data_IF_228484568709
#
_entry.id   IF_228484568709
#
_cell.length_a   1.000
_cell.length_b   1.000
_cell.length_c   1.000
_cell.angle_alpha   90.00
_cell.angle_beta   90.00
_cell.angle_gamma   90.00
#
_symmetry.space_group_name_H-M   'P 1'
#
loop_
_entity.id
_entity.type
_entity.pdbx_description
1 polymer ?
#
# COMPACT_ATOMS: atom_id res chain seq x y z
N UNK A 1 13.03 -18.29 -5.81
CA UNK A 1 11.88 -18.09 -4.85
C UNK A 1 10.72 -17.07 -5.76
N UNK A 2 9.54 -17.56 -5.79
CA UNK A 2 8.45 -16.66 -6.52
C UNK A 2 8.25 -15.54 -6.02
N UNK A 3 8.04 -14.36 -7.09
CA UNK A 3 7.93 -13.15 -6.81
C UNK A 3 6.51 -12.65 -7.39
N UNK A 4 6.17 -11.46 -6.50
CA UNK A 4 4.98 -10.89 -7.14
C UNK A 4 5.28 -10.47 -9.01
N UNK A 5 3.91 -10.70 -9.42
CA UNK A 5 4.39 -9.88 -10.84
C UNK A 5 3.61 -8.68 -10.61
N UNK A 6 3.11 -7.78 -9.26
CA UNK A 6 2.72 -6.38 -9.55
C UNK A 6 2.61 -6.35 -7.80
N UNK A 7 3.85 -4.82 -7.67
CA UNK A 7 3.38 -4.68 -5.90
C UNK A 7 2.47 -3.32 -6.13
N UNK A 8 1.50 -3.32 -5.54
CA UNK A 8 0.58 -1.93 -5.46
C UNK A 8 0.82 -1.32 -4.05
N UNK A 9 0.60 -0.61 -4.48
CA UNK A 9 1.56 0.35 -2.99
C UNK A 9 -0.19 1.22 -2.75
N UNK A 10 -0.42 1.69 -1.40
CA UNK A 10 -0.93 2.71 -1.03
C UNK A 10 -0.32 4.12 -0.98
N UNK A 11 -0.94 5.30 -0.60
CA UNK A 11 0.00 6.44 -0.57
C UNK A 11 -0.03 7.61 0.57
N UNK A 12 -1.48 7.54 1.17
CA UNK A 12 -1.55 8.41 2.54
C UNK A 12 -0.96 7.38 3.91
N UNK A 13 -0.47 7.63 4.61
CA UNK A 13 0.02 6.90 5.48
C UNK A 13 1.05 6.07 5.39
N UNK A 14 0.59 5.38 4.10
CA UNK A 14 1.95 4.38 3.44
C UNK A 14 3.50 4.96 3.38
N UNK A 15 3.31 5.77 1.98
CA UNK A 15 4.48 5.93 1.37
C UNK A 15 4.98 7.62 2.15
N UNK A 16 4.31 8.52 2.27
CA UNK A 16 4.44 9.71 3.00
C UNK A 16 3.52 9.94 4.59
N UNK A 17 4.02 10.50 5.28
CA UNK A 17 3.60 11.18 6.76
C UNK A 17 3.95 12.43 7.01
N UNK A 18 2.82 13.55 7.37
CA UNK A 18 1.71 13.53 7.27
C UNK A 18 0.78 13.21 6.12
N UNK A 19 -0.20 12.57 6.37
CA UNK A 19 -1.13 12.21 5.19
C UNK A 19 -1.57 13.43 4.38
N UNK A 20 -1.73 13.84 3.05
CA UNK A 20 -2.32 15.01 2.42
C UNK A 20 -3.18 15.48 2.94
N UNK A 21 -4.28 15.16 3.85
CA UNK A 21 -5.70 16.42 4.20
C UNK A 21 -4.92 16.76 5.25
N UNK A 22 -3.89 16.15 6.14
CA UNK A 22 -3.33 16.74 7.46
C UNK A 22 -2.67 18.23 7.12
N UNK A 23 -1.68 18.34 5.68
CA UNK A 23 -1.18 19.09 5.01
C UNK A 23 -2.06 20.02 5.07
N UNK A 24 -3.62 20.45 4.90
CA UNK A 24 -4.59 21.47 5.37
C UNK A 24 -4.76 22.07 6.28
N UNK A 25 -3.27 23.08 6.56
CA UNK A 25 -3.95 23.82 7.70
C UNK A 25 -4.38 24.98 7.07
N UNK A 26 -5.66 24.92 6.96
CA UNK A 26 -6.54 25.55 5.74
C UNK A 26 -5.96 27.26 5.86
N UNK A 27 -5.75 27.49 4.40
CA UNK A 27 -6.32 28.82 3.31
C UNK A 27 -7.93 28.74 3.59
N UNK A 28 -8.90 29.32 4.22
CA UNK A 28 -10.16 29.73 3.94
C UNK A 28 -10.45 29.59 2.07
N UNK A 29 -9.86 29.41 1.35
CA UNK A 29 -9.70 29.77 0.06
C UNK A 29 -8.80 29.23 -1.02
N UNK A 30 -8.78 28.05 -0.92
CA UNK A 30 -7.80 26.90 -1.88
C UNK A 30 -9.26 26.40 -2.74
N UNK A 31 -9.78 26.08 -3.72
CA UNK A 31 -10.47 25.43 -4.48
C UNK A 31 -10.61 24.04 -4.82
N UNK A 32 -9.15 23.27 -4.60
CA UNK A 32 -8.61 22.72 -4.71
C UNK A 32 -8.80 21.42 -3.64
N UNK A 33 -9.79 20.22 -3.45
CA UNK A 33 -9.57 19.87 -2.26
C UNK A 33 -8.75 19.03 -1.18
N UNK A 34 -8.60 18.59 -0.29
CA UNK A 34 -7.20 18.15 0.27
C UNK A 34 -6.89 16.80 -0.08
N UNK A 35 -7.81 16.23 -0.96
CA UNK A 35 -7.73 14.53 -1.31
C UNK A 35 -7.43 14.48 -3.36
N UNK A 36 -7.44 15.99 -3.24
CA UNK A 36 -7.14 16.30 -5.01
C UNK A 36 -5.76 15.34 -5.65
N UNK A 37 -6.44 14.52 -6.78
CA UNK A 37 -5.20 13.57 -7.04
C UNK A 37 -4.13 14.26 -7.38
N UNK A 38 -4.07 16.15 -8.37
CA UNK A 38 -2.74 16.49 -8.36
C UNK A 38 -1.70 16.80 -7.72
N UNK A 39 -2.19 16.79 -6.35
CA UNK A 39 -1.18 17.22 -5.31
C UNK A 39 -0.52 15.83 -5.06
N UNK A 40 -1.03 14.59 -4.71
CA UNK A 40 -0.67 13.39 -4.61
C UNK A 40 0.74 13.61 -6.10
N UNK A 41 0.15 13.14 -7.34
CA UNK A 41 0.79 13.60 -8.48
C UNK A 41 2.19 14.45 -8.16
N UNK A 42 1.93 15.69 -7.68
CA UNK A 42 3.13 16.58 -7.31
C UNK A 42 4.32 15.67 -6.68
N UNK A 43 3.39 15.04 -5.46
CA UNK A 43 4.76 14.79 -4.32
C UNK A 43 4.78 13.28 -4.78
N UNK A 44 4.55 12.49 -6.01
CA UNK A 44 4.98 11.23 -6.59
C UNK A 44 6.47 11.70 -7.22
N UNK A 45 5.75 13.18 -7.99
CA UNK A 45 7.28 13.25 -9.07
C UNK A 45 8.21 14.09 -8.17
N UNK A 46 8.02 14.69 -7.34
CA UNK A 46 8.67 15.15 -5.98
C UNK A 46 10.12 14.34 -5.72
N UNK A 47 9.33 12.73 -5.29
CA UNK A 47 10.33 12.03 -4.76
C UNK A 47 11.21 10.99 -5.55
N UNK A 48 12.44 10.99 -5.56
CA UNK A 48 13.34 10.39 -6.62
C UNK A 48 13.31 8.88 -5.54
N UNK A 49 13.35 8.27 -6.40
CA UNK A 49 14.04 6.53 -6.08
C UNK A 49 14.78 6.04 -6.73
N UNK A 50 15.52 6.81 -7.86
CA UNK A 50 16.71 6.40 -8.51
C UNK A 50 17.85 7.81 -8.97
N UNK A 51 18.96 7.83 -9.44
CA UNK A 51 19.36 9.20 -10.08
C UNK A 51 18.31 9.48 -11.21
N UNK A 52 17.54 10.37 -11.39
CA UNK A 52 16.69 11.12 -12.55
C UNK A 52 15.59 10.18 -12.64
N UNK A 53 15.12 9.56 -11.49
CA UNK A 53 13.87 8.83 -11.63
C UNK A 53 13.06 8.91 -10.90
N UNK A 54 11.94 9.89 -10.79
CA UNK A 54 10.82 9.68 -9.56
C UNK A 54 10.63 9.10 -9.08
N UNK A 55 9.06 8.32 -8.77
CA UNK A 55 8.59 7.72 -7.89
C UNK A 55 7.02 8.04 -8.77
N UNK A 56 6.62 9.01 -9.54
CA UNK A 56 5.66 8.77 -10.64
C UNK A 56 6.51 8.15 -12.09
N UNK A 57 7.49 8.06 -12.34
CA UNK A 57 8.15 7.25 -13.53
C UNK A 57 7.92 5.60 -13.58
N UNK A 58 7.94 5.47 -12.38
CA UNK A 58 8.13 4.09 -11.53
C UNK A 58 6.46 3.16 -12.16
N UNK A 59 5.49 4.27 -11.24
CA UNK A 59 3.75 3.40 -11.48
C UNK A 59 3.53 3.02 -13.05
N UNK A 60 3.44 1.77 -12.95
CA UNK A 60 2.92 1.69 -14.57
C UNK A 60 1.27 1.76 -14.14
N UNK A 61 0.62 1.51 -13.67
CA UNK A 61 -0.80 2.38 -13.59
C UNK A 61 -1.02 3.06 -11.95
N UNK A 62 -2.13 3.71 -11.61
CA UNK A 62 -2.14 5.11 -10.95
C UNK A 62 -3.65 5.13 -10.86
N UNK A 63 -4.34 4.59 -9.73
CA UNK A 63 -5.79 4.87 -9.55
C UNK A 63 -5.52 5.77 -8.21
N UNK A 64 -5.46 7.21 -8.46
CA UNK A 64 -5.12 8.26 -7.16
C UNK A 64 -6.49 9.09 -7.28
N UNK A 65 -7.78 8.48 -6.61
CA UNK A 65 -8.68 9.50 -6.45
C UNK A 65 -9.06 8.39 -5.06
N UNK A 66 -10.45 9.41 -4.20
CA UNK A 66 -11.08 8.67 -3.06
C UNK A 66 -12.40 8.39 -3.62
N UNK A 67 -12.13 6.26 -3.00
CA UNK A 67 -12.72 5.47 -3.22
C UNK A 67 -12.49 3.89 -2.39
N UNK A 68 -13.09 3.06 -2.66
CA UNK A 68 -12.89 1.93 -2.19
C UNK A 68 -11.35 1.10 -3.10
N UNK A 69 -11.12 0.26 -1.91
CA UNK A 69 -9.20 -0.16 -2.62
C UNK A 69 -10.44 -1.50 -3.55
N UNK A 70 -10.88 -2.05 -3.49
CA UNK A 70 -11.43 -3.24 -4.22
C UNK A 70 -11.57 -2.67 -5.67
N UNK A 71 -12.27 -1.57 -5.91
CA UNK A 71 -12.45 -0.55 -7.00
C UNK A 71 -11.59 -0.28 -7.70
N UNK A 72 -10.35 0.21 -6.99
CA UNK A 72 -8.91 0.48 -7.33
C UNK A 72 -7.98 -1.06 -8.51
N UNK A 73 -8.35 -1.64 -7.19
CA UNK A 73 -7.70 -2.88 -7.66
C UNK A 73 -8.17 -3.88 -8.82
N UNK A 74 -9.57 -3.86 -8.82
CA UNK A 74 -9.85 -4.43 -10.31
C UNK A 74 -9.78 -3.34 -11.53
N UNK A 75 -9.85 -2.50 -10.98
CA UNK A 75 -8.85 -1.20 -11.74
C UNK A 75 -7.74 -1.15 -12.61
N UNK A 76 -6.92 -1.31 -11.58
CA UNK A 76 -5.96 -2.00 -11.69
C UNK A 76 -5.14 -3.10 -12.17
N UNK A 77 -6.25 -4.59 -11.96
CA UNK A 77 -5.86 -5.26 -12.58
C UNK A 77 -6.46 -5.37 -14.03
N UNK A 78 -7.36 -5.05 -14.28
CA UNK A 78 -8.02 -4.60 -15.88
C UNK A 78 -7.22 -3.99 -16.73
N UNK A 79 -6.25 -3.35 -16.09
CA UNK A 79 -5.41 -2.00 -16.74
C UNK A 79 -4.11 -3.10 -16.71
N UNK A 80 -3.77 -3.84 -16.00
CA UNK A 80 -2.29 -4.38 -15.95
C UNK A 80 -2.39 -5.97 -16.84
N UNK A 81 -3.58 -6.45 -17.13
CA UNK A 81 -4.04 -8.10 -16.92
C UNK A 81 -2.92 -8.94 -16.10
N UNK A 82 -2.63 -8.57 -14.76
CA UNK A 82 -2.16 -9.23 -13.49
C UNK A 82 -2.96 -9.71 -12.93
N UNK A 83 -3.04 -10.80 -12.48
CA UNK A 83 -4.32 -11.46 -11.26
C UNK A 83 -4.46 -11.21 -10.05
N UNK A 84 -5.31 -11.09 -9.61
CA UNK A 84 -4.85 -10.59 -7.70
C UNK A 84 -4.09 -11.54 -6.74
N UNK A 85 -4.08 -12.99 -7.37
CA UNK A 85 -2.89 -14.05 -6.42
C UNK A 85 -1.42 -13.67 -6.93
N UNK A 86 -1.64 -12.62 -8.04
CA UNK A 86 0.11 -12.31 -8.18
C UNK A 86 0.53 -10.81 -7.87
N UNK A 87 -0.09 -10.61 -6.98
CA UNK A 87 -0.25 -8.95 -6.20
C UNK A 87 0.33 -9.38 -5.01
N UNK A 88 1.13 -8.21 -4.68
CA UNK A 88 1.21 -7.74 -3.06
C UNK A 88 0.59 -6.21 -3.07
N UNK A 89 -0.46 -5.89 -2.11
CA UNK A 89 -0.66 -4.94 -1.52
C UNK A 89 -0.25 -4.12 -0.39
N UNK A 90 0.50 -3.10 -0.37
CA UNK A 90 0.53 -2.80 1.11
C UNK A 90 0.15 -1.35 1.33
N UNK A 91 -0.84 -1.05 2.58
CA UNK A 91 -1.74 -0.43 2.93
C UNK A 91 -1.20 0.28 4.59
N UNK A 92 -2.08 1.49 5.09
CA UNK A 92 -1.78 1.65 6.60
C UNK A 92 -3.15 1.57 7.82
N UNK A 93 -4.06 0.88 6.69
CA UNK A 93 -5.52 0.94 7.29
C UNK A 93 -5.73 -0.40 7.16
N UNK A 94 -6.12 -1.35 8.15
CA UNK A 94 -6.07 -2.71 8.19
C UNK A 94 -7.36 -3.10 7.65
N UNK A 95 -8.32 -1.97 7.48
CA UNK A 95 -10.13 -2.63 6.79
C UNK A 95 -9.14 -2.64 5.46
N UNK A 96 -8.56 -1.63 4.41
CA UNK A 96 -8.34 -1.72 3.34
C UNK A 96 -7.71 -2.97 2.99
N UNK A 97 -6.98 -3.75 4.07
CA UNK A 97 -6.05 -5.25 3.57
C UNK A 97 -7.22 -5.81 3.67
N UNK A 98 -7.95 -5.98 4.51
CA UNK A 98 -8.66 -6.93 4.53
C UNK A 98 -10.26 -7.07 3.39
N UNK A 99 -9.92 -6.53 2.91
CA UNK A 99 -11.02 -5.93 1.97
C UNK A 99 -10.54 -6.51 0.62
N UNK A 100 -9.60 -6.46 0.32
CA UNK A 100 -8.35 -6.70 -0.62
C UNK A 100 -7.96 -8.27 -0.99
N UNK A 101 -7.73 -8.79 0.59
CA UNK A 101 -7.33 -10.00 0.90
C UNK A 101 -8.17 -11.12 0.26
N UNK A 102 -9.76 -10.33 0.37
CA UNK A 102 -10.88 -10.52 -0.02
C UNK A 102 -10.92 -11.57 -1.34
N UNK A 103 -10.24 -10.55 -2.23
CA UNK A 103 -10.19 -10.34 -3.63
C UNK A 103 -8.92 -11.64 -4.27
N UNK A 104 -8.18 -12.50 -3.15
CA UNK A 104 -7.08 -13.05 -3.35
C UNK A 104 -5.87 -12.17 -3.39
N UNK A 105 -5.72 -11.17 -3.65
CA UNK A 105 -4.33 -9.68 -2.87
C UNK A 105 -3.98 -10.85 -1.68
N UNK A 106 -2.30 -11.09 -1.70
CA UNK A 106 -1.71 -11.18 -0.39
C UNK A 106 -1.57 -9.51 0.09
N UNK A 107 -1.66 -9.04 1.45
CA UNK A 107 -2.12 -7.81 1.65
C UNK A 107 -1.08 -7.96 2.71
N UNK A 108 -0.61 -6.64 3.22
CA UNK A 108 0.42 -6.42 4.42
C UNK A 108 -0.06 -4.97 4.91
N UNK A 109 -0.05 -5.31 6.25
CA UNK A 109 -1.27 -4.14 7.06
C UNK A 109 0.08 -3.46 7.72
N UNK A 110 0.18 -2.30 7.20
CA UNK A 110 1.44 -1.43 7.68
C UNK A 110 1.06 -0.28 8.26
N UNK A 111 1.07 -0.13 9.23
CA UNK A 111 0.32 0.94 10.47
C UNK A 111 1.75 1.89 10.13
N UNK A 112 2.78 1.57 10.66
CA UNK A 112 3.81 2.71 10.60
C UNK A 112 4.40 2.99 9.33
N UNK A 113 3.64 3.40 8.15
CA UNK A 113 3.63 3.01 6.36
C UNK A 113 4.89 2.24 6.24
N UNK A 114 5.65 2.32 4.61
CA UNK A 114 6.40 0.96 3.93
C UNK A 114 7.69 1.31 4.84
N UNK A 115 8.26 0.35 5.76
CA UNK A 115 9.21 0.02 6.99
C UNK A 115 9.84 -0.85 5.57
N UNK A 116 11.24 -1.47 5.70
CA UNK A 116 11.77 -2.39 5.48
C UNK A 116 11.15 -3.79 6.03
N UNK A 117 10.78 -3.60 7.15
CA UNK A 117 10.78 -5.07 7.60
C UNK A 117 9.31 -5.59 7.39
N UNK A 118 7.87 -4.44 7.21
CA UNK A 118 7.00 -4.31 6.18
C UNK A 118 7.17 -5.02 4.86
N UNK A 119 8.23 -4.44 3.87
CA UNK A 119 8.57 -4.48 2.83
C UNK A 119 8.94 -6.39 2.73
N UNK A 120 10.18 -6.51 3.72
CA UNK A 120 10.48 -7.98 3.54
C UNK A 120 9.62 -9.26 4.18
N UNK A 121 8.90 -8.55 5.28
CA UNK A 121 7.42 -9.85 5.87
C UNK A 121 6.60 -9.93 4.32
N UNK A 122 5.94 -8.83 3.66
CA UNK A 122 5.45 -8.99 2.39
C UNK A 122 5.68 -9.92 1.45
N UNK A 123 7.44 -9.59 0.28
CA UNK A 123 8.28 -10.65 0.25
C UNK A 123 8.18 -12.28 0.70
N UNK A 124 8.53 -12.40 2.01
CA UNK A 124 8.61 -13.57 2.63
C UNK A 124 7.53 -14.11 2.65
N UNK A 125 6.28 -13.64 2.56
CA UNK A 125 5.33 -14.52 2.76
C UNK A 125 4.35 -14.67 1.24
N UNK A 126 4.72 -13.79 0.28
CA UNK A 126 4.65 -14.13 -1.31
C UNK A 126 5.52 -14.94 -1.59
N UNK A 127 6.91 -15.28 -1.41
CA UNK A 127 7.47 -16.20 -1.86
C UNK A 127 7.32 -17.80 -0.80
N UNK A 128 6.31 -17.51 0.22
CA UNK A 128 5.92 -18.98 0.62
C UNK A 128 4.80 -19.35 0.62
N UNK A 129 4.12 -18.43 -0.46
CA UNK A 129 2.66 -18.98 -1.46
C UNK A 129 1.58 -18.21 -0.57
N UNK A 130 1.87 -17.35 -0.07
CA UNK A 130 0.42 -17.21 0.88
C UNK A 130 -0.07 -15.78 0.02
N UNK A 131 -1.53 -15.99 -0.15
CA UNK A 131 -2.12 -15.33 -1.11
C UNK A 131 -3.72 -14.99 -0.12
N UNK A 132 -4.28 -14.16 -0.47
CA UNK A 132 -5.82 -13.57 0.01
C UNK A 132 -5.82 -13.97 1.78
N UNK A 133 -4.62 -12.93 2.05
CA UNK A 133 -4.11 -13.08 3.47
C UNK A 133 -3.85 -11.79 4.02
N UNK A 134 -3.72 -11.45 5.34
CA UNK A 134 -3.13 -10.00 5.98
C UNK A 134 -2.09 -10.44 6.37
N UNK A 135 -0.60 -9.77 5.89
CA UNK A 135 0.09 -10.25 6.70
C UNK A 135 -0.18 -8.77 8.11
N UNK A 136 -0.01 -9.32 9.18
CA UNK A 136 -0.22 -8.33 10.25
C UNK A 136 1.58 -7.54 10.46
N UNK A 137 1.93 -6.30 10.03
CA UNK A 137 2.88 -6.01 10.77
C UNK A 137 2.59 -4.98 11.65
N UNK A 138 2.18 -4.91 12.91
CA UNK A 138 2.08 -4.08 14.21
C UNK A 138 3.27 -3.55 14.53
N UNK A 139 3.97 -2.47 14.24
CA UNK A 139 5.12 -2.44 14.47
C UNK A 139 5.72 -2.57 15.95
N UNK A 140 6.44 -3.31 15.68
CA UNK A 140 7.34 -3.61 17.47
C UNK A 140 8.18 -5.41 17.36
N UNK A 141 9.25 -5.31 16.81
CA UNK A 141 10.05 -6.53 17.44
C UNK A 141 11.44 -6.56 16.80
N UNK A 142 12.41 -5.62 16.91
CA UNK A 142 13.98 -5.68 17.16
C UNK A 142 13.97 -7.54 17.80
N UNK A 143 13.89 -8.26 17.68
CA UNK A 143 14.90 -9.22 18.14
C UNK A 143 13.87 -10.03 19.33
N UNK A 144 13.28 -11.51 19.18
CA UNK A 144 13.07 -11.95 20.38
C UNK A 144 11.73 -12.99 20.22
N UNK A 145 11.84 -13.91 19.91
CA UNK A 145 10.39 -14.78 19.50
C UNK A 145 9.49 -15.19 20.79
N UNK A 146 8.10 -14.52 20.09
CA UNK A 146 6.99 -15.12 21.07
C UNK A 146 5.75 -15.43 20.36
N UNK A 147 6.17 -17.10 19.90
CA UNK A 147 4.68 -17.77 19.69
C UNK A 147 3.80 -17.33 21.12
N UNK A 148 2.58 -16.97 20.73
CA UNK A 148 1.42 -16.63 21.43
C UNK A 148 0.34 -16.25 20.94
N UNK A 149 -1.17 -17.62 20.79
CA UNK A 149 -2.31 -17.88 20.81
C UNK A 149 -3.37 -17.10 19.81
N UNK A 150 -3.31 -17.91 18.73
CA UNK A 150 -4.66 -17.92 18.25
C UNK A 150 -5.67 -17.66 18.98
N UNK A 151 -6.36 -16.88 19.04
CA UNK A 151 -7.37 -16.67 19.44
C UNK A 151 -8.48 -17.36 18.69
N UNK A 152 -9.43 -18.73 19.05
CA UNK A 152 -10.57 -18.71 17.93
C UNK A 152 -11.58 -18.26 18.24
N UNK A 153 -12.65 -17.59 17.81
CA UNK A 153 -13.64 -17.08 17.69
C UNK A 153 -15.04 -18.23 17.67
#
# INVERSE_FOLDING_TARGET
MERPLMVVLDLDGLCWWPEMYMLSGKPRRSPTPPHHPAYARAALAALPVAPGVAMADVGAVAEIYPGRKQTHLARIRDASGVAYDAMLFFDNERRNCVDVAGLGVLAVYAPDGLTADAWAAGLAAFAGGDRGVVVENWGGGGGGGRRGRRRRW
#
